data_IF_872018107707
#
_entry.id   IF_872018107707
#
_cell.length_a   1.000
_cell.length_b   1.000
_cell.length_c   1.000
_cell.angle_alpha   90.00
_cell.angle_beta   90.00
_cell.angle_gamma   90.00
#
_symmetry.space_group_name_H-M   'P 1'
#
loop_
_entity.id
_entity.type
_entity.pdbx_description
1 polymer ?
#
# COMPACT_ATOMS: atom_id res chain seq x y z
N UNK A 1 23.32 -6.56 2.97
CA UNK A 1 22.14 -7.13 3.49
C UNK A 1 20.88 -6.87 3.61
N UNK A 2 19.82 -7.08 3.52
CA UNK A 2 18.53 -6.36 3.55
C UNK A 2 17.70 -6.85 4.51
N UNK A 3 16.66 -6.20 5.70
CA UNK A 3 15.94 -6.55 6.34
C UNK A 3 14.29 -6.38 6.19
N UNK A 4 13.55 -7.65 6.16
CA UNK A 4 12.02 -7.50 5.95
C UNK A 4 11.03 -7.25 7.05
N UNK A 5 10.54 -6.07 7.15
CA UNK A 5 9.65 -6.18 8.51
C UNK A 5 8.00 -6.09 7.72
N UNK A 6 6.90 -7.05 8.32
CA UNK A 6 5.55 -6.97 7.76
C UNK A 6 4.70 -6.52 9.09
N UNK A 7 4.00 -6.08 9.39
CA UNK A 7 2.97 -5.61 9.88
C UNK A 7 1.46 -5.35 9.38
N UNK A 8 0.35 -5.32 10.21
CA UNK A 8 -0.87 -5.02 9.79
C UNK A 8 -1.58 -3.68 10.59
N UNK A 9 -2.60 -3.13 10.24
CA UNK A 9 -3.04 -2.46 11.13
C UNK A 9 -4.35 -2.60 10.36
N UNK A 10 -5.64 -3.17 11.66
CA UNK A 10 -6.95 -3.34 10.75
C UNK A 10 -7.35 -1.90 11.43
N UNK A 11 -8.41 -1.30 10.64
CA UNK A 11 -8.86 -0.30 10.57
C UNK A 11 -10.29 -0.70 11.22
N UNK A 12 -10.96 -1.72 10.98
CA UNK A 12 -12.25 -2.72 11.60
C UNK A 12 -12.35 -4.02 11.23
N UNK A 13 -13.08 -4.61 11.38
CA UNK A 13 -12.86 -6.01 11.64
C UNK A 13 -12.60 -6.37 10.44
N UNK A 14 -13.15 -5.87 9.26
CA UNK A 14 -13.25 -5.92 7.83
C UNK A 14 -12.59 -5.49 6.71
N UNK A 15 -11.67 -4.86 7.54
CA UNK A 15 -10.55 -3.82 6.55
C UNK A 15 -9.44 -3.66 7.29
N UNK A 16 -8.13 -3.87 6.79
CA UNK A 16 -6.80 -4.01 7.24
C UNK A 16 -5.99 -3.18 6.40
N UNK A 17 -5.19 -2.50 6.54
CA UNK A 17 -3.69 -1.85 5.80
C UNK A 17 -2.55 -3.12 6.18
N UNK A 18 -1.83 -3.39 5.43
CA UNK A 18 -0.55 -4.49 5.08
C UNK A 18 0.25 -3.74 4.62
N UNK A 19 1.52 -3.57 5.81
CA UNK A 19 2.70 -3.08 5.33
C UNK A 19 3.65 -3.66 4.99
N UNK A 20 4.82 -3.83 4.04
CA UNK A 20 5.94 -4.63 3.58
C UNK A 20 7.26 -3.63 3.58
N UNK A 21 8.11 -3.86 4.62
CA UNK A 21 8.81 -2.85 4.39
C UNK A 21 10.60 -3.77 4.61
N UNK A 22 11.07 -2.86 3.30
CA UNK A 22 12.34 -3.44 3.25
C UNK A 22 13.36 -2.34 3.53
N UNK A 23 14.31 -2.92 4.56
CA UNK A 23 15.68 -1.88 4.59
C UNK A 23 16.94 -2.69 4.72
N UNK A 24 17.78 -1.79 3.81
CA UNK A 24 19.02 -1.85 3.71
C UNK A 24 19.74 -1.54 5.13
N UNK A 25 20.68 -2.54 4.90
CA UNK A 25 21.35 -2.50 6.59
C UNK A 25 22.99 -2.42 5.99
N UNK A 26 23.28 -1.06 6.10
CA UNK A 26 25.01 -1.10 6.18
C UNK A 26 25.54 -1.77 7.26
N UNK A 27 26.78 -2.06 7.00
CA UNK A 27 28.35 -2.18 8.47
C UNK A 27 28.00 -0.76 9.00
N UNK A 28 27.84 -1.12 10.28
CA UNK A 28 28.06 0.46 11.11
C UNK A 28 27.06 1.92 10.96
N UNK A 29 25.94 1.30 10.29
CA UNK A 29 25.17 1.92 9.83
C UNK A 29 23.98 1.84 10.39
N UNK A 30 22.91 2.84 10.76
CA UNK A 30 21.25 2.54 10.93
C UNK A 30 20.48 1.98 9.63
N UNK A 31 19.80 1.32 9.50
CA UNK A 31 18.87 0.02 8.88
C UNK A 31 17.90 1.69 7.99
N UNK A 32 18.36 1.82 7.03
CA UNK A 32 17.47 2.68 5.95
C UNK A 32 16.33 1.96 4.89
N UNK A 33 14.88 2.93 5.25
CA UNK A 33 14.04 2.00 4.31
C UNK A 33 14.42 2.09 3.05
N UNK A 34 14.41 0.92 2.20
CA UNK A 34 15.06 0.87 1.07
C UNK A 34 13.35 1.22 -0.17
N UNK A 35 12.68 -0.17 0.52
CA UNK A 35 11.26 -0.36 -0.72
C UNK A 35 10.60 -0.66 0.57
N UNK A 36 9.21 -0.14 -0.17
CA UNK A 36 8.26 -0.72 0.72
C UNK A 36 7.09 -1.02 -0.43
N UNK A 37 5.70 -1.69 0.34
CA UNK A 37 4.38 -2.10 -0.13
C UNK A 37 3.33 -1.94 0.54
N UNK A 38 2.73 -0.91 0.61
CA UNK A 38 1.25 -0.86 1.62
C UNK A 38 0.22 -0.91 1.20
N UNK A 39 -0.33 -1.81 1.76
CA UNK A 39 -1.88 -2.36 0.52
C UNK A 39 -3.41 -2.51 1.97
N UNK A 40 -4.50 -1.25 1.40
CA UNK A 40 -5.56 -1.68 1.77
C UNK A 40 -6.42 -2.53 1.42
N UNK A 41 -6.92 -3.65 2.19
CA UNK A 41 -7.19 -5.36 1.83
C UNK A 41 -9.00 -5.33 2.60
N UNK A 42 -9.88 -5.58 2.06
CA UNK A 42 -11.11 -5.22 2.51
C UNK A 42 -12.16 -6.78 2.46
N UNK A 43 -12.69 -7.31 3.16
CA UNK A 43 -12.68 -8.24 3.68
C UNK A 43 -14.73 -8.14 2.89
N UNK A 44 -14.80 -8.49 1.65
CA UNK A 44 -16.01 -8.41 0.95
C UNK A 44 -16.88 -9.30 0.58
N UNK A 45 -17.68 -10.07 1.14
CA UNK A 45 -18.40 -11.29 0.44
C UNK A 45 -17.73 -12.47 1.33
N UNK A 46 -17.59 -12.21 2.42
CA UNK A 46 -16.42 -13.43 2.74
C UNK A 46 -14.74 -13.58 2.41
N UNK A 47 -14.66 -13.06 2.14
CA UNK A 47 -13.02 -12.57 1.26
C UNK A 47 -12.14 -11.66 1.08
N UNK A 48 -11.01 -11.81 1.84
CA UNK A 48 -10.31 -11.02 1.79
C UNK A 48 -9.40 -10.54 0.52
N UNK A 49 -9.94 -8.79 -0.03
CA UNK A 49 -9.25 -8.13 -1.18
C UNK A 49 -8.23 -7.52 -1.11
N UNK A 50 -7.67 -7.61 -2.04
CA UNK A 50 -6.94 -6.10 -1.92
C UNK A 50 -7.49 -4.89 -3.05
N UNK A 51 -8.18 -3.81 -2.35
CA UNK A 51 -8.53 -2.78 -3.13
C UNK A 51 -7.13 -1.77 -3.52
N UNK A 52 -6.46 -1.08 -2.80
CA UNK A 52 -5.43 -0.08 -2.97
C UNK A 52 -4.10 -0.43 -2.85
N UNK A 53 -3.14 -0.55 -3.52
CA UNK A 53 -1.81 -1.23 -3.09
C UNK A 53 -0.83 -0.05 -3.23
N UNK A 54 -0.11 0.53 -2.98
CA UNK A 54 0.69 1.24 -3.28
C UNK A 54 2.03 0.63 -3.41
N UNK A 55 3.49 0.51 -4.17
CA UNK A 55 4.48 -0.18 -4.35
C UNK A 55 5.40 0.44 -4.86
N UNK A 56 6.78 0.30 -4.03
CA UNK A 56 8.07 1.14 -5.00
C UNK A 56 9.03 -0.42 -5.20
N UNK A 57 8.96 -1.70 -4.89
CA UNK A 57 9.59 -3.04 -5.33
C UNK A 57 10.25 -2.92 -6.55
N UNK A 58 9.21 -2.01 -7.42
CA UNK A 58 10.23 -2.10 -8.97
C UNK A 58 10.61 -1.19 -9.67
N UNK A 59 11.56 -0.55 -8.42
CA UNK A 59 12.32 0.98 -8.40
C UNK A 59 11.72 2.23 -8.86
N UNK A 60 10.15 1.97 -8.84
CA UNK A 60 9.72 3.58 -9.05
C UNK A 60 8.40 3.32 -8.22
N UNK A 61 7.70 4.36 -7.70
CA UNK A 61 6.37 4.01 -6.98
C UNK A 61 5.11 4.59 -7.75
N UNK A 62 4.53 3.19 -7.68
CA UNK A 62 3.42 3.41 -8.49
C UNK A 62 2.23 2.60 -7.45
N UNK A 63 0.86 2.88 -7.77
CA UNK A 63 -0.62 3.00 -7.70
C UNK A 63 -1.30 1.68 -8.27
N UNK A 64 -1.79 0.78 -7.49
CA UNK A 64 -3.26 -0.26 -7.89
C UNK A 64 -4.22 -0.08 -7.78
N UNK A 65 -4.95 0.68 -8.59
CA UNK A 65 -6.51 0.56 -7.64
C UNK A 65 -7.19 -0.47 -8.67
N UNK A 66 -8.00 -1.64 -8.08
CA UNK A 66 -7.97 -2.79 -8.27
C UNK A 66 -9.82 -2.61 -8.41
N UNK A 67 -10.35 -1.71 -8.00
CA UNK A 67 -11.73 -1.34 -8.89
C UNK A 67 -11.64 -0.76 -10.34
N UNK A 68 -10.50 -0.12 -10.56
CA UNK A 68 -10.47 0.11 -12.05
C UNK A 68 -9.69 -0.66 -13.20
N UNK A 69 -8.53 -0.74 -12.72
CA UNK A 69 -7.75 -1.30 -13.46
C UNK A 69 -6.31 -2.66 -12.83
N UNK A 70 -6.32 -3.58 -13.23
CA UNK A 70 -5.17 -4.41 -13.11
C UNK A 70 -4.16 -3.59 -13.47
N UNK A 71 -3.37 -2.26 -13.79
CA UNK A 71 -2.63 -2.28 -14.38
C UNK A 71 -2.18 -0.90 -13.22
N UNK A 72 -0.73 -1.02 -13.03
CA UNK A 72 -0.35 -0.02 -11.95
C UNK A 72 -0.21 1.24 -12.69
N UNK A 73 -0.25 2.17 -11.82
CA UNK A 73 -0.22 3.83 -12.20
C UNK A 73 1.11 4.24 -11.85
N UNK A 74 2.14 4.68 -12.57
CA UNK A 74 3.21 5.08 -11.87
C UNK A 74 2.97 6.74 -11.41
N UNK A 75 3.49 6.88 -10.08
CA UNK A 75 3.10 8.01 -9.08
C UNK A 75 4.63 8.66 -9.31
N UNK A 76 5.20 9.51 -10.34
CA UNK A 76 6.47 9.93 -10.72
C UNK A 76 6.60 11.14 -10.24
N UNK A 77 5.39 11.92 -9.84
CA UNK A 77 5.47 13.55 -9.35
C UNK A 77 5.70 13.12 -7.54
N UNK A 78 5.36 11.78 -6.96
CA UNK A 78 5.61 11.99 -5.50
C UNK A 78 6.87 11.52 -5.52
N UNK A 79 7.84 11.13 -6.41
CA UNK A 79 9.09 10.20 -6.11
C UNK A 79 10.36 11.46 -5.94
N UNK A 80 9.85 12.55 -5.82
CA UNK A 80 10.41 13.79 -5.36
C UNK A 80 10.92 13.98 -3.75
N UNK A 81 9.97 13.32 -2.95
CA UNK A 81 9.69 12.93 -1.56
C UNK A 81 10.85 12.08 -0.84
N UNK A 82 11.47 12.40 0.31
CA UNK A 82 12.07 11.10 0.70
C UNK A 82 11.57 10.45 1.20
N UNK A 83 11.79 8.74 0.96
CA UNK A 83 11.04 7.82 1.09
C UNK A 83 10.71 7.75 2.24
N UNK A 84 11.05 7.97 3.81
CA UNK A 84 9.32 7.74 4.63
C UNK A 84 8.35 8.79 4.26
N UNK A 85 8.74 10.09 3.85
CA UNK A 85 8.09 10.79 3.68
C UNK A 85 6.83 10.04 2.67
N UNK A 86 7.38 9.67 1.48
CA UNK A 86 6.31 8.55 0.62
C UNK A 86 5.80 8.13 1.38
N UNK A 87 6.57 6.96 2.29
CA UNK A 87 5.18 5.75 3.24
C UNK A 87 4.38 6.49 4.25
N UNK A 88 4.46 7.73 4.44
CA UNK A 88 3.93 8.52 5.06
C UNK A 88 2.46 9.17 4.31
N UNK A 89 2.50 9.53 3.23
CA UNK A 89 2.21 10.08 2.22
C UNK A 89 0.55 8.68 2.08
N UNK A 90 1.50 7.81 1.98
CA UNK A 90 0.58 6.08 0.71
C UNK A 90 0.26 5.75 2.34
N UNK A 91 1.03 5.47 3.66
CA UNK A 91 -0.36 5.30 4.45
C UNK A 91 -1.01 5.77 4.94
N UNK A 92 -1.23 7.47 5.00
CA UNK A 92 -2.53 8.57 5.30
C UNK A 92 -3.59 8.19 4.46
N UNK A 93 -3.03 8.46 3.11
CA UNK A 93 -4.19 7.78 2.21
C UNK A 93 -5.43 7.00 2.18
N UNK A 94 -4.57 5.98 2.68
CA UNK A 94 -5.43 4.83 2.79
C UNK A 94 -6.24 4.65 4.33
N UNK A 95 -5.81 5.38 5.17
CA UNK A 95 -6.16 5.30 6.20
C UNK A 95 -7.44 6.41 6.37
N UNK A 96 -7.07 7.96 5.69
CA UNK A 96 -8.11 8.31 5.36
C UNK A 96 -8.83 8.21 4.80
N UNK A 97 -9.19 7.68 3.30
CA UNK A 97 -10.13 7.04 2.43
C UNK A 97 -10.42 5.54 1.82
N UNK A 98 -10.04 4.74 2.87
CA UNK A 98 -10.35 3.78 3.00
C UNK A 98 -11.54 3.23 2.93
N UNK A 99 -13.08 4.21 3.47
CA UNK A 99 -14.21 3.85 3.42
C UNK A 99 -14.54 4.08 2.09
N UNK A 100 -14.38 5.04 1.29
CA UNK A 100 -14.38 5.53 -0.28
C UNK A 100 -13.90 4.50 -0.63
N UNK A 101 -12.65 4.01 -0.98
CA UNK A 101 -11.97 2.58 -1.70
C UNK A 101 -13.07 1.84 -1.26
N UNK A 102 -13.26 1.24 -0.73
CA UNK A 102 -14.42 0.25 -0.25
C UNK A 102 -15.34 0.48 -0.61
N UNK A 103 -16.26 1.34 -1.21
CA UNK A 103 -17.08 1.46 -1.90
C UNK A 103 -17.39 1.31 -3.30
N UNK A 104 -16.09 2.01 -3.58
CA UNK A 104 -15.79 1.72 -5.29
C UNK A 104 -15.57 0.16 -5.38
N UNK A 105 -14.68 -0.78 -4.78
CA UNK A 105 -14.65 -1.82 -4.85
C UNK A 105 -15.99 -2.47 -4.70
N UNK A 106 -16.62 -2.50 -4.11
CA UNK A 106 -17.69 -2.92 -3.70
C UNK A 106 -19.29 -2.33 -4.94
N UNK A 107 -19.02 -1.20 -5.72
CA UNK A 107 -19.88 -1.11 -6.89
C UNK A 107 -19.17 -1.78 -7.59
N UNK A 108 -17.78 -2.04 -8.20
CA UNK A 108 -17.63 -2.94 -9.28
C UNK A 108 -17.80 -4.49 -8.92
N UNK A 109 -17.93 -4.82 -8.11
CA UNK A 109 -18.15 -5.73 -7.33
C UNK A 109 -19.46 -6.13 -7.53
N UNK A 110 -20.15 -5.54 -7.97
CA UNK A 110 -21.77 -5.54 -8.05
C UNK A 110 -22.50 -5.50 -9.68
N UNK A 111 -21.47 -5.03 -9.76
CA UNK A 111 -21.51 -4.90 -11.63
C UNK A 111 -21.21 -6.05 -12.29
N UNK A 112 -20.15 -7.40 -11.79
CA UNK A 112 -19.84 -8.42 -12.42
C UNK A 112 -21.13 -9.30 -12.21
#
# INVERSE_FOLDING_TARGET
MSKRKTYKIFLSLEDRIDADLEFDKDPGRRHRLARFAVTYSARIGGRWREVVRYDNFHGYLHRQRFWRTREPEPLSALERLPILDLLDVCRQDLARHWRRYRSLMESMLREE
#
